data_IF_647132226805
#
_entry.id   IF_647132226805
#
_cell.length_a   1.000
_cell.length_b   1.000
_cell.length_c   1.000
_cell.angle_alpha   90.00
_cell.angle_beta   90.00
_cell.angle_gamma   90.00
#
_symmetry.space_group_name_H-M   'P 1'
#
loop_
_entity.id
_entity.type
_entity.pdbx_description
1 polymer ?
#
# COMPACT_ATOMS: atom_id res chain seq x y z
N UNK A 1 -12.90 -5.90 -3.19
CA UNK A 1 -11.95 -4.95 -3.40
C UNK A 1 -12.25 -4.28 -2.29
N UNK A 2 -11.02 -4.20 -0.72
CA UNK A 2 -10.87 -3.56 -0.11
C UNK A 2 -9.78 -2.36 0.46
N UNK A 3 -9.81 -1.33 0.62
CA UNK A 3 -8.37 -0.26 0.74
C UNK A 3 -8.21 -0.54 1.67
N UNK A 4 -7.06 -0.88 1.89
CA UNK A 4 -5.32 -1.16 2.48
C UNK A 4 -4.97 0.29 3.70
N UNK A 5 -4.86 0.93 2.74
CA UNK A 5 -4.28 2.14 2.78
C UNK A 5 -4.38 3.39 1.72
N UNK A 6 -4.02 4.19 2.22
CA UNK A 6 -4.46 5.39 1.09
C UNK A 6 -2.68 6.43 1.06
N UNK A 7 -2.64 6.81 -0.06
CA UNK A 7 -1.38 7.68 -0.21
C UNK A 7 -1.49 8.95 -1.21
N UNK A 8 -0.34 9.94 -1.34
CA UNK A 8 -0.43 11.28 -1.42
C UNK A 8 0.54 10.63 -2.39
N UNK A 9 1.36 9.90 -2.85
CA UNK A 9 2.18 9.72 -3.65
C UNK A 9 1.76 7.92 -4.40
N UNK A 10 2.47 7.57 -5.47
CA UNK A 10 2.65 6.45 -6.25
C UNK A 10 3.81 5.68 -5.75
N UNK A 11 4.80 6.64 -5.16
CA UNK A 11 6.01 5.76 -4.88
C UNK A 11 6.00 4.71 -3.55
N UNK A 12 5.34 5.37 -2.52
CA UNK A 12 5.10 4.80 -1.32
C UNK A 12 3.98 3.81 -1.76
N UNK A 13 2.94 4.10 -2.66
CA UNK A 13 1.46 3.41 -2.55
C UNK A 13 2.67 1.88 -3.19
N UNK A 14 3.57 1.90 -4.03
CA UNK A 14 4.06 0.85 -4.87
C UNK A 14 4.83 0.08 -3.86
N UNK A 15 5.16 1.16 -2.83
CA UNK A 15 6.31 0.08 -1.66
C UNK A 15 5.37 -1.06 -1.18
N UNK A 16 4.15 -0.21 -0.28
CA UNK A 16 3.04 -1.12 0.31
C UNK A 16 3.05 -1.96 -0.41
N UNK A 17 2.37 -1.91 -1.72
CA UNK A 17 2.08 -3.04 -2.64
C UNK A 17 2.98 -3.98 -2.52
N UNK A 18 4.59 -4.03 -2.96
CA UNK A 18 5.54 -5.00 -2.66
C UNK A 18 5.52 -5.31 -1.75
N UNK A 19 5.15 -4.83 -0.55
CA UNK A 19 5.00 -5.69 0.79
C UNK A 19 3.97 -6.63 0.98
N UNK A 20 3.34 -6.14 0.60
CA UNK A 20 2.01 -7.11 0.26
C UNK A 20 2.00 -8.52 -0.22
N UNK A 21 2.56 -7.98 -1.38
CA UNK A 21 2.76 -8.73 -3.14
C UNK A 21 4.09 -9.73 -2.12
N UNK A 22 5.32 -9.51 -1.59
CA UNK A 22 5.99 -10.11 -1.43
C UNK A 22 5.67 -11.31 0.06
N UNK A 23 4.67 -11.07 0.97
CA UNK A 23 4.18 -11.84 1.84
C UNK A 23 2.91 -12.69 1.11
N UNK A 24 2.59 -12.88 -0.02
CA UNK A 24 2.31 -13.73 -1.01
C UNK A 24 0.45 -12.57 -0.93
N UNK A 25 0.51 -11.51 -0.80
CA UNK A 25 -1.03 -11.27 -0.67
C UNK A 25 -1.21 -10.11 -2.06
N UNK A 26 -1.77 -10.34 -2.98
CA UNK A 26 -1.89 -9.81 -3.97
C UNK A 26 -2.48 -8.28 -3.97
N UNK A 27 -2.17 -7.66 -4.26
CA UNK A 27 -2.25 -5.97 -4.03
C UNK A 27 -2.39 -4.96 -5.28
N UNK A 28 -3.28 -4.19 -5.95
CA UNK A 28 -3.28 -2.99 -6.85
C UNK A 28 -3.56 -1.62 -5.82
N UNK A 29 -3.03 -1.08 -7.09
CA UNK A 29 -2.56 0.51 -6.73
C UNK A 29 -3.67 1.07 -7.75
N UNK A 30 -4.51 1.92 -6.94
CA UNK A 30 -5.50 2.58 -7.70
C UNK A 30 -5.19 4.27 -7.76
N UNK A 31 -5.35 5.09 -8.60
CA UNK A 31 -5.72 6.53 -8.83
C UNK A 31 -4.01 7.11 -9.45
N UNK A 32 -2.95 5.94 -9.46
CA UNK A 32 -1.67 6.62 -9.68
C UNK A 32 -1.76 7.74 -11.21
N UNK A 33 -2.48 6.90 -11.99
CA UNK A 33 -2.44 8.19 -13.15
C UNK A 33 -3.53 8.93 -13.21
N UNK A 34 -4.36 9.40 -12.50
CA UNK A 34 -5.42 10.30 -12.33
C UNK A 34 -5.04 11.56 -12.52
N UNK A 35 -3.83 12.02 -11.95
CA UNK A 35 -3.08 13.48 -11.93
C UNK A 35 -2.90 13.47 -13.67
N UNK A 36 -2.05 12.40 -14.23
CA UNK A 36 -1.86 12.96 -15.49
C UNK A 36 -2.64 13.11 -15.99
N UNK A 37 -4.38 12.44 -16.43
CA UNK A 37 -5.09 12.18 -16.98
C UNK A 37 -6.25 13.77 -16.87
N UNK A 38 -6.35 13.60 -16.19
CA UNK A 38 -7.00 15.14 -15.43
C UNK A 38 -6.78 16.45 -15.23
N UNK A 39 -5.43 16.90 -15.46
CA UNK A 39 -5.19 18.22 -15.18
C UNK A 39 -5.23 18.76 -14.07
N UNK A 40 -5.48 17.65 -12.86
CA UNK A 40 -6.22 18.36 -11.74
C UNK A 40 -4.90 17.66 -10.90
N UNK A 41 -3.85 18.98 -10.54
CA UNK A 41 -2.80 18.83 -9.59
C UNK A 41 -3.52 19.13 -8.31
N UNK A 42 -4.69 18.81 -7.68
CA UNK A 42 -5.19 18.76 -6.26
C UNK A 42 -5.25 17.17 -5.84
N UNK A 43 -4.01 17.14 -5.68
CA UNK A 43 -4.04 15.93 -4.14
C UNK A 43 -4.93 15.16 -3.62
N UNK A 44 -5.87 16.52 -3.06
CA UNK A 44 -6.63 16.49 -1.97
C UNK A 44 -8.16 15.79 -2.21
N UNK A 45 -8.22 15.89 -3.46
CA UNK A 45 -9.45 15.27 -4.42
C UNK A 45 -9.06 13.82 -4.58
N UNK A 46 -8.14 13.63 -4.52
CA UNK A 46 -7.51 12.10 -5.57
C UNK A 46 -6.26 11.24 -4.76
N UNK A 47 -6.89 10.55 -3.73
CA UNK A 47 -5.83 9.50 -2.96
C UNK A 47 -5.77 8.73 -3.52
N UNK A 48 -4.40 8.11 -3.55
CA UNK A 48 -3.38 7.01 -4.35
C UNK A 48 -3.81 5.68 -3.46
N UNK A 49 -4.57 4.75 -4.15
CA UNK A 49 -5.26 3.58 -3.01
C UNK A 49 -4.94 2.23 -3.11
N UNK A 50 -3.94 1.26 -2.12
CA UNK A 50 -3.86 0.33 -2.02
C UNK A 50 -5.02 -1.05 -1.71
N UNK A 51 -5.48 -1.16 -2.72
CA UNK A 51 -6.28 -2.32 -2.54
C UNK A 51 -6.02 -3.78 -2.48
N UNK A 52 -6.85 -4.64 -2.13
CA UNK A 52 -6.84 -5.90 -2.09
C UNK A 52 -8.33 -6.95 -2.07
N UNK A 53 -8.11 -8.16 -2.46
CA UNK A 53 -9.86 -9.05 -2.22
C UNK A 53 -10.27 -8.85 -0.56
N UNK A 54 -11.31 -8.89 -0.61
CA UNK A 54 -11.93 -8.84 0.45
C UNK A 54 -11.85 -9.82 1.65
N UNK A 55 -11.48 -11.00 0.91
CA UNK A 55 -11.04 -12.15 1.78
C UNK A 55 -9.67 -12.29 2.42
N UNK A 56 -8.19 -11.31 1.88
CA UNK A 56 -7.11 -10.82 2.32
C UNK A 56 -7.34 -9.71 3.22
N UNK A 57 -8.28 -8.80 3.41
CA UNK A 57 -8.09 -7.99 4.25
C UNK A 57 -7.74 -7.68 5.37
N UNK A 58 -8.14 -9.05 6.09
CA UNK A 58 -7.46 -9.19 7.27
C UNK A 58 -6.13 -9.65 7.85
N UNK A 59 -5.58 -10.18 6.24
CA UNK A 59 -4.45 -10.81 6.56
C UNK A 59 -3.18 -9.46 6.00
N UNK A 60 -3.83 -8.56 5.08
CA UNK A 60 -2.97 -7.40 4.95
C UNK A 60 -2.68 -6.50 5.73
N UNK A 61 -4.07 -6.44 6.58
CA UNK A 61 -4.07 -5.52 7.56
C UNK A 61 -2.48 -6.04 8.58
N UNK A 62 -3.31 -7.02 9.37
CA UNK A 62 -1.91 -7.88 10.46
C UNK A 62 -0.84 -8.13 9.42
N UNK A 63 -0.35 -7.92 8.34
CA UNK A 63 1.11 -7.74 7.81
C UNK A 63 1.76 -6.58 7.71
N UNK A 64 0.87 -4.97 7.57
CA UNK A 64 1.14 -3.73 7.27
C UNK A 64 0.87 -3.40 8.84
N UNK A 65 0.54 -3.80 10.07
CA UNK A 65 0.83 -3.80 11.59
C UNK A 65 1.85 -4.24 11.84
N UNK A 66 2.76 -5.31 11.73
CA UNK A 66 3.66 -6.06 12.13
C UNK A 66 4.71 -5.45 12.18
N UNK A 67 5.41 -4.19 12.96
CA UNK A 67 6.40 -3.72 12.80
C UNK A 67 7.38 -4.30 12.18
N UNK A 68 8.58 -3.79 11.28
CA UNK A 68 10.05 -4.73 11.26
C UNK A 68 10.41 -5.45 12.22
N UNK A 69 10.49 -6.55 12.46
CA UNK A 69 11.20 -7.12 13.42
C UNK A 69 12.80 -6.99 13.43
N UNK A 70 13.29 -5.58 14.36
CA UNK A 70 14.04 -5.22 14.69
C UNK A 70 15.76 -6.29 14.37
N UNK A 71 15.98 -6.26 13.23
CA UNK A 71 17.23 -7.52 13.17
C UNK A 71 17.68 -7.74 14.49
N UNK A 72 17.87 -8.96 14.85
CA UNK A 72 18.70 -9.28 15.96
C UNK A 72 20.52 -8.64 15.88
N UNK A 73 20.22 -7.68 16.86
CA UNK A 73 21.52 -7.07 17.19
C UNK A 73 21.55 -8.32 18.14
N UNK A 74 22.84 -9.03 17.50
CA UNK A 74 23.35 -9.81 18.50
C UNK A 74 24.52 -9.20 19.02
N UNK A 75 24.33 -8.70 20.24
CA UNK A 75 25.78 -8.05 21.11
C UNK A 75 26.42 -9.19 21.43
N UNK A 76 27.34 -9.53 21.03
CA UNK A 76 28.85 -10.52 21.58
C UNK A 76 29.37 -9.28 21.88
#
# INVERSE_FOLDING_TARGET
MKVVQKFDNAISANICKGVLEENGVPAFVLGENLVWSTGAVNTDLVSIEVVVDDSLYDEAMRILGSEPSGQEIRQN
#
